data_IF_931584786834
#
_entry.id   IF_931584786834
#
_cell.length_a   1.000
_cell.length_b   1.000
_cell.length_c   1.000
_cell.angle_alpha   90.00
_cell.angle_beta   90.00
_cell.angle_gamma   90.00
#
_symmetry.space_group_name_H-M   'P 1'
#
loop_
_entity.id
_entity.type
_entity.pdbx_description
1 polymer ?
#
# COMPACT_ATOMS: atom_id res chain seq x y z
N UNK A 1 6.57 -5.61 -14.20
CA UNK A 1 5.07 -6.00 -13.85
C UNK A 1 4.23 -5.59 -14.05
N UNK A 2 3.36 -5.23 -14.92
CA UNK A 2 2.25 -3.85 -15.46
C UNK A 2 1.56 -4.15 -14.70
N UNK A 3 0.94 -2.89 -15.12
CA UNK A 3 -0.51 -2.56 -13.90
C UNK A 3 -1.45 -3.74 -14.67
N UNK A 4 -1.87 -3.76 -15.58
CA UNK A 4 -2.52 -5.17 -15.60
C UNK A 4 -2.44 -6.43 -15.15
N UNK A 5 -1.16 -7.09 -14.82
CA UNK A 5 -1.03 -7.98 -14.47
C UNK A 5 -0.97 -7.98 -13.13
N UNK A 6 -0.54 -6.55 -12.15
CA UNK A 6 -1.01 -6.34 -10.64
C UNK A 6 -2.44 -6.45 -10.47
N UNK A 7 -3.41 -6.03 -11.11
CA UNK A 7 -5.05 -5.79 -11.26
C UNK A 7 -5.48 -7.04 -10.68
N UNK A 8 -4.83 -8.29 -11.84
CA UNK A 8 -5.44 -9.41 -11.92
C UNK A 8 -4.62 -10.32 -10.44
N UNK A 9 -3.56 -10.06 -10.05
CA UNK A 9 -3.01 -10.79 -8.93
C UNK A 9 -3.86 -10.26 -7.58
N UNK A 10 -4.12 -8.81 -7.92
CA UNK A 10 -5.17 -8.27 -6.49
C UNK A 10 -6.78 -8.79 -6.52
N UNK A 11 -6.52 -8.76 -7.64
CA UNK A 11 -8.40 -9.32 -8.08
C UNK A 11 -8.82 -11.13 -7.56
N UNK A 12 -7.94 -11.95 -7.67
CA UNK A 12 -8.37 -13.21 -7.00
C UNK A 12 -7.97 -13.05 -5.19
N UNK A 13 -7.05 -12.10 -4.59
CA UNK A 13 -6.74 -12.06 -3.65
C UNK A 13 -8.07 -10.83 -2.74
N UNK A 14 -8.62 -10.16 -3.05
CA UNK A 14 -9.41 -9.05 -2.62
C UNK A 14 -10.82 -9.09 -3.54
N UNK A 15 -11.62 -9.48 -2.86
CA UNK A 15 -13.23 -10.09 -3.36
C UNK A 15 -13.59 -8.87 -2.35
N UNK A 16 -14.17 -7.65 -3.55
CA UNK A 16 -15.28 -6.62 -3.23
C UNK A 16 -15.04 -5.57 -3.86
N UNK A 17 -16.00 -4.63 -4.05
CA UNK A 17 -16.45 -3.56 -4.81
C UNK A 17 -15.17 -2.48 -5.31
N UNK A 18 -14.41 -1.94 -4.20
CA UNK A 18 -13.59 -1.33 -4.22
C UNK A 18 -11.91 -1.45 -4.87
N UNK A 19 -11.16 -0.99 -5.43
CA UNK A 19 -9.97 -1.98 -6.05
C UNK A 19 -8.93 -1.46 -5.30
N UNK A 20 -7.58 -2.30 -4.68
CA UNK A 20 -7.35 -2.07 -4.28
C UNK A 20 -6.13 -1.31 -4.39
N UNK A 21 -6.05 -1.12 -5.16
CA UNK A 21 -5.04 0.18 -6.03
C UNK A 21 -5.68 1.11 -6.78
N UNK A 22 -5.50 2.38 -6.49
CA UNK A 22 -6.50 3.59 -7.30
C UNK A 22 -5.17 4.33 -8.51
N UNK A 23 -5.60 4.54 -9.67
CA UNK A 23 -4.93 5.51 -10.56
C UNK A 23 -4.31 6.72 -9.84
N UNK A 24 -2.68 7.02 -9.70
CA UNK A 24 -1.70 8.14 -9.46
C UNK A 24 -2.30 9.22 -10.01
N UNK A 25 -3.21 9.87 -10.10
CA UNK A 25 -3.27 11.06 -11.03
C UNK A 25 -2.16 12.73 -10.40
N UNK A 26 -1.93 12.54 -9.27
CA UNK A 26 -1.42 13.13 -8.52
C UNK A 26 0.17 12.70 -7.66
N UNK A 27 1.00 12.91 -8.08
CA UNK A 27 2.23 12.21 -7.16
C UNK A 27 2.87 13.00 -6.45
N UNK A 28 2.76 14.41 -6.24
CA UNK A 28 3.14 15.12 -5.05
C UNK A 28 2.04 14.82 -3.90
N UNK A 29 0.79 14.63 -3.99
CA UNK A 29 0.18 14.44 -2.90
C UNK A 29 0.41 13.00 -2.48
N UNK A 30 0.84 12.13 -2.80
CA UNK A 30 1.13 10.80 -2.28
C UNK A 30 2.54 10.43 -1.72
N UNK A 31 3.23 11.69 -2.13
CA UNK A 31 4.75 11.73 -1.48
C UNK A 31 4.43 12.54 0.08
N UNK A 32 3.11 13.10 0.55
CA UNK A 32 2.43 14.27 1.45
C UNK A 32 2.20 12.94 2.51
N UNK A 33 2.83 12.76 4.01
CA UNK A 33 2.11 12.00 4.89
C UNK A 33 0.44 12.59 5.24
N UNK A 34 0.72 13.90 5.30
CA UNK A 34 -0.36 14.58 5.47
C UNK A 34 -1.70 14.90 4.85
N UNK A 35 -1.44 14.51 3.54
CA UNK A 35 -2.50 13.97 2.21
C UNK A 35 -2.97 12.66 2.67
N UNK A 36 -2.47 11.66 3.18
CA UNK A 36 -2.71 10.04 3.32
C UNK A 36 -3.42 10.59 4.98
N UNK A 37 -3.13 11.09 5.85
CA UNK A 37 -4.00 11.07 7.12
C UNK A 37 -5.51 12.13 7.03
N UNK A 38 -5.49 13.32 5.86
CA UNK A 38 -6.64 14.19 5.43
C UNK A 38 -7.73 13.27 5.42
N UNK A 39 -8.61 14.43 4.96
CA UNK A 39 -10.09 13.90 5.02
C UNK A 39 -10.21 12.30 3.91
N UNK A 40 -11.18 11.45 4.50
CA UNK A 40 -11.65 10.49 3.53
C UNK A 40 -12.52 9.96 4.27
N UNK A 41 -13.65 9.02 4.23
CA UNK A 41 -14.46 8.62 5.05
C UNK A 41 -13.58 7.25 5.63
N UNK A 42 -13.62 7.29 6.93
CA UNK A 42 -13.17 6.06 7.27
C UNK A 42 -13.77 4.64 6.49
N UNK A 43 -13.27 3.99 5.45
CA UNK A 43 -13.49 2.68 5.40
C UNK A 43 -13.72 1.77 5.89
N UNK A 44 -14.55 0.88 6.15
CA UNK A 44 -14.93 -0.17 7.01
C UNK A 44 -13.89 -1.02 5.90
N UNK A 45 -12.84 -1.75 5.94
CA UNK A 45 -12.63 -2.88 5.67
C UNK A 45 -12.59 -3.32 6.18
N UNK A 46 -12.74 -5.07 5.89
CA UNK A 46 -12.22 -6.30 6.81
C UNK A 46 -11.46 -6.77 6.87
N UNK A 47 -11.11 -7.44 8.22
CA UNK A 47 -9.79 -7.48 8.35
C UNK A 47 -9.20 -8.53 7.00
N UNK A 48 -9.63 -9.61 5.91
CA UNK A 48 -9.19 -10.09 5.44
C UNK A 48 -8.84 -9.27 4.13
N UNK A 49 -9.55 -7.80 3.36
CA UNK A 49 -9.40 -6.85 2.80
C UNK A 49 -8.36 -6.03 3.20
N UNK A 50 -8.00 -6.39 4.24
CA UNK A 50 -6.71 -5.11 4.69
C UNK A 50 -5.66 -6.31 4.71
N UNK A 51 -5.54 -7.68 4.95
CA UNK A 51 -4.25 -8.94 4.29
C UNK A 51 -3.95 -8.95 3.20
N UNK A 52 -4.93 -9.21 2.53
CA UNK A 52 -5.09 -9.00 0.97
C UNK A 52 -4.07 -7.90 0.52
N UNK A 53 -4.53 -6.55 0.66
CA UNK A 53 -4.24 -5.62 -0.29
C UNK A 53 -2.96 -5.05 0.57
N UNK A 54 -2.57 -5.51 1.53
CA UNK A 54 -1.11 -5.56 2.07
C UNK A 54 0.05 -6.30 2.02
N UNK A 55 -0.65 -7.84 1.60
CA UNK A 55 0.24 -8.55 1.13
C UNK A 55 0.07 -8.20 -0.11
N UNK A 56 -0.28 -8.06 -0.86
CA UNK A 56 -0.76 -7.27 -2.19
C UNK A 56 0.77 -6.57 -2.86
N UNK A 57 0.59 -5.42 -1.84
CA UNK A 57 1.50 -4.32 -1.93
C UNK A 57 3.28 -4.74 -1.63
N UNK A 58 3.01 -5.42 -0.49
CA UNK A 58 4.22 -5.68 -0.44
C UNK A 58 5.02 -6.86 -1.40
N UNK A 59 4.36 -7.90 -2.12
CA UNK A 59 4.33 -8.88 -3.75
C UNK A 59 4.63 -7.77 -4.27
N UNK A 60 4.06 -6.41 -4.48
CA UNK A 60 4.40 -5.16 -5.47
C UNK A 60 5.96 -4.90 -5.82
N UNK A 61 5.72 -4.15 -3.91
CA UNK A 61 7.58 -3.70 -3.66
C UNK A 61 8.74 -4.59 -4.13
N UNK A 62 8.34 -6.12 -3.52
CA UNK A 62 9.41 -6.59 -3.85
C UNK A 62 10.02 -7.22 -5.34
N UNK A 63 9.08 -6.80 -5.99
CA UNK A 63 9.34 -6.70 -7.64
C UNK A 63 9.80 -5.23 -8.12
N UNK A 64 9.13 -4.43 -7.39
CA UNK A 64 9.72 -3.37 -7.99
C UNK A 64 11.68 -2.69 -8.21
N UNK A 65 11.51 -2.01 -9.02
CA UNK A 65 12.99 -2.09 -9.43
C UNK A 65 13.83 -1.27 -8.00
N UNK A 66 13.25 -0.80 -7.25
CA UNK A 66 13.67 0.14 -6.20
C UNK A 66 13.92 -0.44 -5.15
N UNK A 67 14.94 -0.05 -4.34
CA UNK A 67 15.58 -0.86 -3.20
C UNK A 67 14.83 -0.68 -1.89
N UNK A 68 13.28 -1.21 -1.91
CA UNK A 68 12.61 -0.96 -0.98
C UNK A 68 12.91 -1.84 0.20
N UNK A 69 12.95 -1.47 1.43
CA UNK A 69 13.45 -2.74 2.63
C UNK A 69 12.39 -3.54 2.70
N UNK A 70 12.77 -4.71 3.53
CA UNK A 70 11.70 -5.66 3.89
C UNK A 70 10.60 -5.30 4.48
N UNK A 71 9.85 -5.59 4.24
CA UNK A 71 7.95 -4.94 5.01
C UNK A 71 7.90 -3.40 4.79
N UNK A 72 7.97 -3.18 3.48
CA UNK A 72 7.83 -1.83 3.25
C UNK A 72 7.54 -1.90 1.59
N UNK A 73 6.43 -0.77 1.41
CA UNK A 73 5.87 -0.71 0.06
C UNK A 73 6.20 0.61 -0.27
N UNK A 74 5.65 1.17 -1.53
CA UNK A 74 6.11 2.76 -1.76
C UNK A 74 4.64 3.31 -1.92
N UNK A 75 4.56 4.45 -1.46
CA UNK A 75 3.38 5.80 -1.72
C UNK A 75 2.54 5.39 -3.05
N UNK A 76 3.56 5.13 -3.87
CA UNK A 76 3.07 4.92 -5.68
C UNK A 76 3.94 3.96 -6.48
N UNK A 77 3.30 3.06 -6.90
CA UNK A 77 4.28 1.73 -7.75
C UNK A 77 3.54 2.64 -8.93
N UNK A 78 5.79 2.50 -9.74
CA UNK A 78 5.51 2.65 -11.06
C UNK A 78 5.58 1.51 -11.96
N UNK A 79 4.62 1.15 -13.10
CA UNK A 79 4.59 -0.28 -13.62
C UNK A 79 5.38 -0.26 -14.78
N UNK A 80 5.88 -1.16 -15.55
CA UNK A 80 6.85 -1.30 -16.57
C UNK A 80 5.62 -0.98 -17.59
N UNK A 81 4.56 -0.82 -17.72
CA UNK A 81 3.58 -0.28 -18.82
C UNK A 81 3.39 1.49 -18.65
N UNK A 82 4.17 2.11 -17.50
CA UNK A 82 4.64 3.25 -17.54
C UNK A 82 3.33 4.16 -16.94
N UNK A 83 1.93 3.16 -16.42
CA UNK A 83 1.42 3.53 -15.71
C UNK A 83 1.87 3.18 -13.47
N UNK A 84 0.69 4.46 -13.20
CA UNK A 84 1.24 4.80 -11.94
C UNK A 84 -0.22 4.55 -11.09
N UNK A 85 0.20 3.94 -9.63
CA UNK A 85 -1.16 3.66 -9.19
C UNK A 85 -0.29 3.99 -7.62
N UNK A 86 -1.29 4.65 -6.88
CA UNK A 86 -1.53 3.96 -5.13
C UNK A 86 -1.74 3.30 -4.51
N UNK A 87 -1.40 2.83 -3.70
CA UNK A 87 -2.29 2.25 -2.56
C UNK A 87 -4.10 2.98 -2.58
N UNK A 88 -4.75 2.09 -2.16
CA UNK A 88 -5.87 2.78 -0.99
C UNK A 88 -5.77 3.75 -0.26
N UNK A 89 -6.85 4.83 -0.61
CA UNK A 89 -6.44 5.95 0.31
C UNK A 89 -7.08 5.30 2.25
N UNK A 90 -8.41 5.06 2.00
CA UNK A 90 -8.84 4.90 3.08
C UNK A 90 -8.52 3.82 3.71
N UNK A 91 -7.98 2.92 2.96
CA UNK A 91 -7.32 1.41 3.78
C UNK A 91 -5.46 2.39 4.99
N UNK A 92 -4.78 2.95 3.56
CA UNK A 92 -3.35 3.58 4.08
C UNK A 92 -4.05 4.39 5.68
N UNK A 93 -4.78 5.33 5.53
CA UNK A 93 -5.20 5.88 6.71
C UNK A 93 -5.55 5.37 7.91
N UNK A 94 -6.21 4.14 7.90
CA UNK A 94 -6.71 3.49 8.62
C UNK A 94 -5.60 2.75 9.46
N UNK A 95 -4.61 2.26 8.77
CA UNK A 95 -3.73 1.34 8.95
C UNK A 95 -2.88 2.46 9.38
N UNK A 96 -2.61 3.56 9.55
CA UNK A 96 -1.38 4.69 9.95
C UNK A 96 -2.23 4.97 11.30
N UNK A 97 -3.53 5.18 11.28
CA UNK A 97 -4.21 5.37 12.91
C UNK A 97 -4.17 4.32 13.64
N UNK A 98 -4.27 3.16 13.20
CA UNK A 98 -4.15 1.93 13.89
C UNK A 98 -2.67 0.91 14.49
N UNK A 99 -1.61 2.46 13.96
CA UNK A 99 -0.17 1.80 14.02
C UNK A 99 0.27 0.99 13.59
N UNK A 100 -0.26 0.42 12.33
CA UNK A 100 -0.05 -0.88 12.20
C UNK A 100 1.19 -0.66 10.67
N UNK A 101 1.12 0.74 10.15
CA UNK A 101 2.39 1.02 8.90
C UNK A 101 2.42 2.28 9.77
N UNK A 102 3.94 2.39 9.59
CA UNK A 102 4.61 4.02 9.33
C UNK A 102 5.24 4.29 7.88
N UNK A 103 4.70 5.81 7.96
CA UNK A 103 5.36 6.78 6.90
C UNK A 103 6.77 6.86 7.01
N UNK A 104 7.39 6.80 6.09
CA UNK A 104 9.32 7.14 6.00
C UNK A 104 9.62 7.21 4.70
N UNK A 105 10.32 8.23 4.43
CA UNK A 105 11.38 8.86 3.60
C UNK A 105 12.60 7.38 3.41
N UNK A 106 12.21 7.46 2.28
CA UNK A 106 13.76 6.56 1.68
C UNK A 106 13.77 6.56 -0.16
N UNK A 107 14.91 7.10 -0.10
CA UNK A 107 15.50 7.70 -1.57
C UNK A 107 15.03 8.93 -2.07
N UNK A 108 14.30 9.81 -1.39
CA UNK A 108 13.40 10.94 -1.51
C UNK A 108 11.84 10.41 -2.04
N UNK A 109 11.61 9.37 -1.87
CA UNK A 109 10.18 8.76 -1.82
C UNK A 109 9.45 8.37 -0.39
N UNK A 110 7.89 9.09 -0.18
CA UNK A 110 7.46 8.17 0.80
C UNK A 110 6.84 6.72 0.90
N UNK A 111 7.13 5.77 1.53
CA UNK A 111 6.97 4.32 1.77
C UNK A 111 6.66 4.22 2.97
N UNK A 112 5.82 3.34 2.92
CA UNK A 112 4.82 2.92 4.20
C UNK A 112 5.71 1.19 4.48
N UNK A 113 6.46 1.05 5.81
CA UNK A 113 6.97 0.50 6.49
C UNK A 113 5.65 -0.47 7.68
N UNK A 114 5.51 -1.15 7.86
CA UNK A 114 5.26 -2.55 8.69
C UNK A 114 6.11 -2.04 10.07
N UNK A 115 5.05 -1.78 10.53
CA UNK A 115 5.15 -1.07 12.26
C UNK A 115 5.68 -2.78 12.87
N UNK A 116 5.52 -3.23 14.00
CA UNK A 116 6.23 -4.24 14.87
C UNK A 116 4.56 -4.95 14.68
N UNK A 117 3.33 -3.92 14.95
CA UNK A 117 2.39 -4.87 14.98
C UNK A 117 1.61 -4.91 13.73
N UNK A 118 2.23 -4.43 12.71
CA UNK A 118 1.62 -4.65 11.50
C UNK A 118 2.22 -5.62 11.17
N UNK A 119 3.88 -6.16 11.26
CA UNK A 119 4.43 -7.53 10.94
C UNK A 119 3.38 -8.78 11.94
N UNK A 120 3.43 -8.54 13.18
CA UNK A 120 2.31 -9.38 13.80
C UNK A 120 1.18 -9.95 13.62
N UNK A 121 0.92 -8.97 12.71
CA UNK A 121 -0.85 -8.81 12.15
C UNK A 121 -0.81 -9.31 10.84
N UNK A 122 -0.14 -9.33 10.14
CA UNK A 122 -0.14 -9.31 8.50
C UNK A 122 0.99 -10.50 8.18
N UNK A 123 2.33 -10.98 8.89
CA UNK A 123 3.26 -12.09 8.59
C UNK A 123 3.27 -12.60 9.71
N UNK A 124 2.37 -12.56 10.63
CA UNK A 124 2.37 -13.76 11.27
C UNK A 124 3.82 -13.79 12.48
N UNK A 125 4.48 -12.95 12.43
CA UNK A 125 6.08 -12.43 12.40
C UNK A 125 5.47 -11.51 13.77
N UNK A 126 5.58 -12.24 14.87
CA UNK A 126 5.67 -11.54 16.51
C UNK A 126 7.50 -11.58 16.83
N UNK A 127 8.14 -10.50 16.89
CA UNK A 127 9.43 -9.94 17.12
C UNK A 127 9.94 -11.10 18.37
#
# INVERSE_FOLDING_TARGET
>A
MTSTEAETLVADAYQGDSKPMSKNSNLRNTQSLDWWMSNGKNETITQGRKQAAIQSYLHFAARSRDDIPQGAFPAAFLFSDGERRRPDKGLIKVLLQADMIAGRQHNGELIFELTERGRAQFLGQAA
#
